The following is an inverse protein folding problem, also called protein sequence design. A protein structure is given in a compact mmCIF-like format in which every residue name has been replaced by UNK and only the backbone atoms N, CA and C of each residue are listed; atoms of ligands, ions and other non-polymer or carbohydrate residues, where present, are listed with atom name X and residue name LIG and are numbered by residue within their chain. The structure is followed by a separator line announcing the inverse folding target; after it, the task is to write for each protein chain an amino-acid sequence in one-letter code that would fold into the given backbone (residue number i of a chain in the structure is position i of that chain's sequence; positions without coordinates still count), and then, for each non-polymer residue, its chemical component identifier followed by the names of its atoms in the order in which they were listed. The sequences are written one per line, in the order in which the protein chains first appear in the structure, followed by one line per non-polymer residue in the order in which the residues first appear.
data_IF_827610957350
#
_entry.id   IF_827610957350
#
_cell.length_a   1.000
_cell.length_b   1.000
_cell.length_c   1.000
_cell.angle_alpha   90.00
_cell.angle_beta   90.00
_cell.angle_gamma   90.00
#
_symmetry.space_group_name_H-M   'P 1'
#
loop_
_entity.id
_entity.type
_entity.pdbx_description
1 polymer ?
#
# COMPACT_ATOMS: atom_id res chain seq x y z
N UNK A 1 -14.07 69.77 -10.42
CA UNK A 1 -13.39 69.06 -11.59
C UNK A 1 -11.80 68.64 -11.01
N UNK A 2 -12.15 67.61 -10.48
CA UNK A 2 -10.52 67.01 -10.43
C UNK A 2 -9.69 66.72 -11.09
N UNK A 3 -8.39 67.97 -11.13
CA UNK A 3 -7.29 67.41 -11.90
C UNK A 3 -6.34 66.10 -11.81
N UNK A 4 -6.62 65.10 -12.64
CA UNK A 4 -5.81 63.81 -13.01
C UNK A 4 -4.47 64.35 -13.03
N UNK A 5 -3.68 64.26 -12.65
CA UNK A 5 -1.96 64.63 -12.84
C UNK A 5 -1.89 63.36 -13.76
N UNK A 6 -1.96 63.22 -14.80
CA UNK A 6 -1.13 61.96 -15.80
C UNK A 6 0.23 61.85 -15.25
N UNK A 7 0.74 60.44 -14.81
CA UNK A 7 2.30 60.12 -15.31
C UNK A 7 2.88 60.23 -16.42
N UNK A 8 3.70 61.22 -16.26
CA UNK A 8 4.51 61.94 -17.42
C UNK A 8 5.08 60.53 -18.07
N UNK A 9 5.08 60.16 -19.85
CA UNK A 9 5.20 59.35 -20.33
C UNK A 9 6.43 58.94 -20.18
N UNK A 10 7.26 59.74 -19.69
CA UNK A 10 8.63 59.41 -19.39
C UNK A 10 8.98 59.05 -18.19
N UNK A 11 8.46 59.25 -17.26
CA UNK A 11 8.41 58.50 -16.11
C UNK A 11 7.87 57.22 -16.14
N UNK A 12 6.88 57.28 -16.78
CA UNK A 12 6.15 55.37 -17.31
C UNK A 12 7.36 54.27 -17.88
N UNK A 13 8.02 55.17 -18.66
CA UNK A 13 9.16 54.82 -19.62
C UNK A 13 10.31 54.29 -18.08
N UNK A 14 10.68 54.68 -17.23
CA UNK A 14 11.92 54.95 -16.63
C UNK A 14 11.52 53.41 -15.38
N UNK A 15 10.08 53.81 -15.11
CA UNK A 15 9.66 52.47 -14.32
C UNK A 15 9.74 51.54 -14.57
N UNK A 16 9.39 51.40 -16.24
CA UNK A 16 9.27 49.82 -16.61
C UNK A 16 10.35 49.21 -16.80
N UNK A 17 11.53 50.17 -17.10
CA UNK A 17 13.54 49.85 -17.63
C UNK A 17 13.63 49.24 -15.80
N UNK A 18 13.72 50.26 -15.04
CA UNK A 18 13.69 49.77 -13.39
C UNK A 18 13.20 48.35 -13.24
N UNK A 19 11.67 47.81 -13.33
CA UNK A 19 11.33 46.70 -12.81
C UNK A 19 12.08 45.67 -14.11
N UNK A 20 12.02 46.03 -15.20
CA UNK A 20 12.86 44.77 -15.79
C UNK A 20 14.28 44.28 -15.34
N UNK A 21 14.99 45.39 -14.93
CA UNK A 21 16.43 45.73 -13.97
C UNK A 21 16.58 44.45 -13.32
N UNK A 22 15.24 45.11 -11.94
CA UNK A 22 15.15 44.63 -10.63
C UNK A 22 14.69 42.96 -10.55
N UNK A 23 13.94 42.37 -11.78
CA UNK A 23 13.32 41.10 -12.56
C UNK A 23 14.12 40.58 -12.93
N UNK A 24 15.37 40.99 -14.14
CA UNK A 24 16.53 40.54 -14.78
C UNK A 24 17.38 40.01 -13.51
N UNK A 25 17.60 41.01 -12.68
CA UNK A 25 18.96 40.54 -11.70
C UNK A 25 18.94 39.70 -10.88
N UNK A 26 17.18 40.14 -10.45
CA UNK A 26 16.69 38.60 -9.71
C UNK A 26 17.11 37.73 -9.90
N UNK A 27 16.62 37.13 -11.08
CA UNK A 27 16.64 35.94 -11.97
C UNK A 27 18.33 35.76 -12.20
N UNK A 28 18.99 36.64 -12.98
CA UNK A 28 20.51 36.18 -12.68
C UNK A 28 21.07 36.31 -11.71
N UNK A 29 20.79 36.83 -10.62
CA UNK A 29 21.08 36.58 -9.13
C UNK A 29 21.28 34.95 -8.82
N UNK A 30 19.72 34.80 -8.65
CA UNK A 30 19.21 33.39 -9.01
C UNK A 30 20.15 31.92 -9.03
N UNK A 31 19.92 32.37 -10.67
CA UNK A 31 20.77 30.99 -11.49
C UNK A 31 21.75 30.98 -11.55
N UNK A 32 22.77 32.46 -11.94
CA UNK A 32 24.65 32.13 -11.85
C UNK A 32 25.08 32.81 -11.28
N UNK A 33 24.67 33.18 -9.98
CA UNK A 33 25.50 34.11 -9.18
C UNK A 33 25.33 33.60 -7.63
N UNK A 34 23.65 32.68 -7.20
CA UNK A 34 23.76 32.10 -5.92
C UNK A 34 24.80 31.07 -5.96
N UNK A 35 25.66 31.27 -4.82
CA UNK A 35 26.36 29.76 -5.01
C UNK A 35 25.64 28.92 -4.47
N UNK A 36 25.49 28.04 -5.59
CA UNK A 36 24.66 26.62 -4.97
C UNK A 36 25.52 25.54 -4.08
N UNK A 37 24.87 25.69 -2.65
CA UNK A 37 25.20 25.13 -2.10
C UNK A 37 26.01 24.21 -1.85
N UNK A 38 26.82 23.79 -1.15
CA UNK A 38 28.68 22.46 -1.88
C UNK A 38 27.23 21.38 -1.36
N UNK A 39 27.71 20.34 -2.73
CA UNK A 39 27.01 18.78 -2.14
C UNK A 39 27.83 18.63 -1.18
N UNK A 40 27.28 18.49 0.52
CA UNK A 40 27.52 17.86 1.28
C UNK A 40 28.17 16.73 1.39
N UNK A 41 29.70 16.45 0.98
CA UNK A 41 30.18 15.13 1.05
C UNK A 41 29.41 14.14 2.70
N UNK A 42 28.19 14.19 2.93
CA UNK A 42 28.25 13.36 4.12
C UNK A 42 28.69 12.36 4.60
N UNK A 43 29.61 11.77 5.31
CA UNK A 43 29.50 10.07 6.23
C UNK A 43 28.03 10.12 5.97
N UNK A 44 28.16 8.63 6.40
CA UNK A 44 26.83 7.59 6.57
C UNK A 44 26.05 8.52 7.35
N UNK A 45 25.10 9.06 7.19
CA UNK A 45 24.00 9.92 8.37
C UNK A 45 23.48 8.90 8.99
N UNK A 46 24.15 8.41 10.46
CA UNK A 46 23.51 7.72 11.42
C UNK A 46 22.65 8.59 12.27
N UNK A 47 21.33 8.70 11.82
CA UNK A 47 20.26 9.38 12.52
C UNK A 47 19.23 8.82 13.58
N UNK A 48 20.64 8.80 15.17
CA UNK A 48 19.91 8.81 16.21
C UNK A 48 19.02 9.94 16.72
N UNK A 49 17.82 9.85 16.68
CA UNK A 49 16.55 10.85 16.88
C UNK A 49 16.85 10.81 18.11
N UNK A 50 16.87 11.97 18.41
CA UNK A 50 16.57 12.91 20.01
C UNK A 50 15.22 13.00 20.32
N UNK A 51 15.00 12.46 21.24
CA UNK A 51 13.75 12.26 22.45
C UNK A 51 12.67 12.72 22.02
N UNK A 52 12.31 12.61 21.27
CA UNK A 52 10.97 13.08 20.84
C UNK A 52 9.32 12.05 20.44
N UNK A 53 8.76 11.81 21.60
CA UNK A 53 7.37 11.27 21.23
C UNK A 53 7.57 10.15 19.49
N UNK A 54 7.30 9.20 19.35
CA UNK A 54 7.07 8.35 18.48
C UNK A 54 5.71 8.78 17.58
N UNK A 55 6.22 9.79 16.80
CA UNK A 55 5.52 10.55 15.59
C UNK A 55 4.25 9.69 15.28
N UNK A 56 4.51 8.39 15.27
CA UNK A 56 4.01 7.24 14.35
C UNK A 56 3.19 6.46 16.06
N UNK A 57 3.16 7.02 16.85
CA UNK A 57 2.79 6.82 17.66
C UNK A 57 1.28 5.85 17.97
N UNK A 58 0.34 6.85 17.54
CA UNK A 58 -1.01 6.51 16.82
C UNK A 58 -1.37 6.14 15.66
N UNK A 59 -0.75 5.87 15.17
CA UNK A 59 -0.87 5.13 13.72
C UNK A 59 -1.15 3.26 13.67
N UNK A 60 -2.67 3.37 12.82
CA UNK A 60 -2.46 1.60 12.61
C UNK A 60 -1.54 1.12 12.22
N UNK A 61 -1.57 -0.53 11.73
CA UNK A 61 -0.69 -1.13 11.48
C UNK A 61 -1.66 -2.23 10.22
N UNK A 62 -0.97 -1.82 9.41
CA UNK A 62 -1.42 -2.80 7.92
C UNK A 62 -0.87 -3.89 7.77
N UNK A 63 -1.36 -5.20 7.77
CA UNK A 63 -0.31 -6.66 8.03
C UNK A 63 -0.97 -7.15 6.96
N UNK A 64 -0.19 -7.77 6.05
CA UNK A 64 -0.44 -8.21 4.47
C UNK A 64 0.53 -10.04 4.99
N UNK A 65 -0.47 -10.81 5.17
CA UNK A 65 -0.14 -11.98 5.71
C UNK A 65 0.29 -12.97 4.37
N UNK A 66 -0.29 -12.59 3.23
CA UNK A 66 -0.08 -13.35 1.64
C UNK A 66 1.80 -13.34 1.68
N UNK A 67 2.01 -11.89 1.69
CA UNK A 67 3.37 -11.58 1.58
C UNK A 67 4.28 -11.37 2.72
N UNK A 68 3.50 -11.28 3.87
CA UNK A 68 4.36 -12.15 5.25
C UNK A 68 5.09 -10.22 5.23
N UNK A 69 3.95 -8.99 5.22
CA UNK A 69 4.71 -7.84 5.79
C UNK A 69 3.91 -7.45 6.33
N UNK A 70 4.54 -5.82 7.66
CA UNK A 70 3.44 -4.55 8.13
C UNK A 70 4.20 -3.74 7.84
N UNK A 71 3.23 -2.46 7.82
CA UNK A 71 3.63 -1.25 7.50
C UNK A 71 2.65 -0.60 8.48
N UNK A 72 2.86 1.05 9.20
CA UNK A 72 2.54 1.64 9.65
C UNK A 72 1.95 2.70 9.00
N UNK A 73 0.51 3.25 9.13
CA UNK A 73 0.12 4.31 8.40
C UNK A 73 -1.16 5.44 9.44
N UNK A 74 -0.87 6.47 9.03
CA UNK A 74 -1.79 6.87 10.01
C UNK A 74 -3.46 7.46 9.29
N UNK A 75 -4.21 6.69 10.31
CA UNK A 75 -5.46 6.26 9.91
C UNK A 75 -6.71 7.32 9.02
N UNK A 76 -6.13 8.45 9.41
CA UNK A 76 -7.11 9.97 8.84
C UNK A 76 -6.53 10.49 7.69
N UNK A 77 -5.77 10.04 6.93
CA UNK A 77 -4.88 10.50 5.83
C UNK A 77 -5.63 9.55 4.87
N UNK A 78 -5.84 7.75 4.76
CA UNK A 78 -5.96 7.45 3.69
C UNK A 78 -7.42 6.77 3.58
N UNK A 79 -8.44 7.12 2.63
CA UNK A 79 -9.58 6.94 2.00
C UNK A 79 -9.56 5.55 1.51
N UNK A 80 -8.48 4.95 1.18
CA UNK A 80 -8.48 3.31 0.96
C UNK A 80 -7.10 2.92 1.07
N UNK A 81 -7.91 1.66 1.74
CA UNK A 81 -6.88 0.59 2.36
C UNK A 81 -7.09 -0.71 1.82
N UNK A 82 -6.23 -1.57 1.30
CA UNK A 82 -6.03 -2.60 0.45
C UNK A 82 -6.63 -4.12 1.44
N UNK A 83 -7.44 -4.63 0.44
CA UNK A 83 -7.94 -5.70 1.70
C UNK A 83 -7.07 -6.84 1.38
N UNK A 84 -6.75 -8.13 1.83
CA UNK A 84 -5.83 -9.10 1.82
C UNK A 84 -6.43 -9.70 0.63
N UNK A 85 -6.08 -9.51 -0.81
CA UNK A 85 -6.08 -10.40 -1.99
C UNK A 85 -4.95 -11.38 -1.94
N UNK A 86 -4.80 -12.84 -2.30
CA UNK A 86 -4.11 -13.75 -2.41
C UNK A 86 -3.08 -13.26 -4.19
N UNK A 87 -3.81 -12.65 -5.15
CA UNK A 87 -3.60 -12.11 -6.20
C UNK A 87 -2.92 -11.14 -6.89
N UNK A 88 -3.04 -9.98 -6.03
CA UNK A 88 -2.69 -8.37 -5.86
C UNK A 88 -1.08 -8.47 -5.27
N UNK A 89 0.03 -8.23 -5.90
CA UNK A 89 0.94 -8.22 -5.39
C UNK A 89 1.24 -6.74 -4.91
N UNK A 90 -0.05 -6.10 -5.22
CA UNK A 90 0.27 -4.73 -5.19
C UNK A 90 -0.86 -4.37 -4.00
N UNK A 91 -0.46 -3.42 -3.16
CA UNK A 91 -0.83 -2.88 -1.54
C UNK A 91 -1.18 -1.24 -2.31
N UNK A 92 -2.24 -0.53 -1.98
CA UNK A 92 -2.34 0.40 -2.43
C UNK A 92 -3.10 1.53 -0.91
N UNK A 93 -2.42 2.30 -0.74
CA UNK A 93 -2.99 3.44 0.25
C UNK A 93 -3.25 4.44 -0.18
N UNK A 94 -4.25 5.16 -0.55
CA UNK A 94 -4.83 6.08 -1.11
C UNK A 94 -5.19 7.45 -0.32
N UNK A 95 -5.15 8.21 -0.69
CA UNK A 95 -5.12 9.46 -0.08
C UNK A 95 -6.18 10.41 -0.93
N UNK A 96 -6.43 10.60 -2.15
CA UNK A 96 -6.95 10.74 -3.42
C UNK A 96 -6.78 9.74 -4.30
N UNK A 97 -8.13 9.35 -5.17
CA UNK A 97 -7.41 8.17 -6.43
C UNK A 97 -6.09 8.75 -6.98
N UNK A 98 -5.50 10.09 -6.88
CA UNK A 98 -4.72 10.46 -7.66
C UNK A 98 -3.20 10.64 -6.45
N UNK A 99 -2.94 10.40 -5.40
CA UNK A 99 -2.43 10.73 -4.71
C UNK A 99 -2.44 9.56 -3.60
N UNK A 100 -1.23 8.76 -3.55
CA UNK A 100 -0.74 7.43 -3.10
C UNK A 100 0.41 7.14 -2.34
N UNK A 101 0.41 6.17 -1.34
CA UNK A 101 1.56 5.24 -1.50
C UNK A 101 1.24 3.85 -1.68
N UNK A 102 1.83 3.16 -2.94
CA UNK A 102 1.95 1.99 -3.31
C UNK A 102 2.85 1.20 -2.81
N UNK A 103 2.79 -0.05 -2.35
CA UNK A 103 3.46 -1.32 -2.20
C UNK A 103 3.63 -2.21 -3.69
N UNK A 104 4.84 -2.51 -3.46
CA UNK A 104 4.54 -3.84 -4.55
C UNK A 104 5.79 -4.97 -4.35
N UNK A 105 5.14 -5.98 -4.36
CA UNK A 105 6.42 -7.26 -4.11
C UNK A 105 6.91 -7.98 -5.82
N UNK A 106 8.43 -7.69 -5.44
CA UNK A 106 8.68 -8.69 -6.75
C UNK A 106 9.49 -10.03 -6.19
N UNK A 107 9.27 -11.10 -7.36
CA UNK A 107 10.23 -11.86 -6.77
C UNK A 107 11.56 -12.09 -6.79
N UNK A 108 12.68 -11.91 -5.98
CA UNK A 108 13.82 -12.22 -6.08
C UNK A 108 14.85 -13.81 -5.37
N UNK A 109 14.78 -15.26 -5.97
CA UNK A 109 14.82 -16.21 -5.32
C UNK A 109 16.09 -16.71 -5.86
N UNK A 110 17.26 -16.01 -6.51
CA UNK A 110 18.50 -15.96 -6.67
C UNK A 110 19.11 -15.22 -6.07
N UNK A 111 18.45 -14.38 -5.18
CA UNK A 111 19.06 -12.87 -4.12
C UNK A 111 19.98 -12.14 -4.54
N UNK A 112 19.99 -12.23 -5.72
CA UNK A 112 20.70 -10.64 -6.60
C UNK A 112 20.64 -9.58 -5.84
N UNK A 113 21.44 -8.87 -5.58
CA UNK A 113 21.69 -7.70 -5.15
C UNK A 113 20.42 -6.75 -6.07
N UNK A 114 20.36 -5.50 -5.29
CA UNK A 114 19.04 -4.78 -6.28
C UNK A 114 19.36 -4.22 -7.46
N UNK A 115 20.42 -3.71 -8.03
CA UNK A 115 21.48 -3.24 -8.71
C UNK A 115 20.74 -4.56 -9.95
N UNK A 116 21.48 -5.83 -9.74
CA UNK A 116 21.48 -6.66 -10.03
C UNK A 116 20.03 -7.18 -10.82
N UNK A 117 19.12 -7.38 -9.69
CA UNK A 117 17.80 -8.15 -10.12
C UNK A 117 17.02 -6.99 -10.50
N UNK A 118 17.44 -5.85 -11.03
CA UNK A 118 16.50 -4.25 -11.74
C UNK A 118 17.13 -5.04 -12.54
N UNK A 119 18.83 -5.17 -13.11
CA UNK A 119 18.88 -5.27 -14.42
C UNK A 119 18.33 -6.84 -15.00
N UNK A 120 18.70 -8.10 -14.74
CA UNK A 120 18.50 -9.53 -14.61
C UNK A 120 17.32 -9.96 -14.81
N UNK A 121 16.74 -9.77 -13.75
CA UNK A 121 14.98 -10.29 -12.99
C UNK A 121 14.44 -10.15 -14.40
N UNK A 122 13.08 -11.23 -14.63
CA UNK A 122 12.11 -11.07 -15.61
C UNK A 122 11.11 -10.74 -14.75
N UNK A 123 11.09 -10.94 -13.28
CA UNK A 123 9.97 -10.25 -12.73
C UNK A 123 9.24 -8.73 -13.19
N UNK A 124 8.02 -8.82 -13.39
CA UNK A 124 7.32 -7.78 -13.85
C UNK A 124 7.79 -6.38 -12.98
N UNK A 125 7.44 -6.48 -11.35
CA UNK A 125 8.11 -5.56 -10.79
C UNK A 125 9.36 -5.04 -10.78
N UNK A 126 10.41 -5.28 -11.48
CA UNK A 126 11.88 -5.19 -11.82
C UNK A 126 12.11 -4.11 -12.95
N UNK A 127 10.62 -4.43 -14.03
CA UNK A 127 11.46 -4.01 -14.97
C UNK A 127 10.61 -2.46 -15.38
N UNK A 128 9.74 -2.26 -13.89
CA UNK A 128 9.46 -0.71 -13.74
C UNK A 128 10.44 0.14 -13.29
N UNK A 129 10.98 -0.52 -12.39
CA UNK A 129 12.51 0.32 -11.86
C UNK A 129 13.56 0.43 -13.22
N UNK A 130 13.65 -0.47 -13.63
CA UNK A 130 14.46 -0.61 -14.84
C UNK A 130 14.49 0.79 -15.66
N UNK A 131 13.49 0.86 -15.85
CA UNK A 131 13.20 2.34 -16.63
C UNK A 131 13.93 3.70 -16.06
N UNK A 132 14.16 3.93 -14.64
CA UNK A 132 14.48 4.97 -14.07
C UNK A 132 15.99 4.60 -13.58
N UNK A 133 16.87 3.55 -14.17
CA UNK A 133 18.12 3.16 -13.42
C UNK A 133 19.34 4.24 -13.52
N UNK A 134 19.33 5.12 -14.52
CA UNK A 134 20.46 6.05 -14.45
C UNK A 134 19.81 7.29 -13.37
N UNK A 135 18.45 6.81 -12.61
CA UNK A 135 18.11 7.82 -11.31
C UNK A 135 18.50 7.03 -9.59
N UNK A 136 19.15 6.12 -9.66
CA UNK A 136 19.07 5.22 -8.81
C UNK A 136 20.37 5.91 -7.87
N UNK A 137 19.58 6.04 -6.45
CA UNK A 137 20.40 6.26 -5.26
C UNK A 137 20.54 5.25 -4.25
N UNK A 138 21.94 5.09 -3.62
CA UNK A 138 21.38 4.56 -2.59
C UNK A 138 21.34 5.47 -1.00
N UNK A 139 20.31 4.04 -0.55
CA UNK A 139 19.70 5.15 0.85
C UNK A 139 19.65 4.03 1.86
N UNK A 140 19.92 4.55 2.98
CA UNK A 140 20.30 3.45 4.32
C UNK A 140 18.87 3.55 5.09
N UNK A 141 17.70 2.25 5.48
CA UNK A 141 16.87 2.09 5.99
C UNK A 141 16.76 1.32 7.03
N UNK A 142 16.38 1.24 7.94
CA UNK A 142 16.39 0.39 9.24
C UNK A 142 17.63 -0.41 9.34
N UNK A 143 19.06 0.50 8.63
CA UNK A 143 20.08 -0.48 8.61
C UNK A 143 20.23 -1.21 7.68
N UNK A 144 19.46 -1.16 6.34
CA UNK A 144 19.37 -1.95 5.04
C UNK A 144 20.11 -1.04 4.23
N UNK A 145 20.98 -1.66 2.97
CA UNK A 145 20.30 -1.09 2.02
C UNK A 145 19.54 -0.95 1.13
N UNK A 146 19.14 -0.13 0.66
CA UNK A 146 18.24 0.13 -0.41
C UNK A 146 18.39 0.92 -1.65
N UNK A 147 17.79 1.25 -2.32
CA UNK A 147 17.87 1.81 -3.38
C UNK A 147 16.53 2.99 -3.70
N UNK A 148 16.79 4.61 -3.52
CA UNK A 148 15.74 5.57 -4.00
C UNK A 148 16.04 5.70 -5.73
N UNK A 149 14.92 5.66 -6.05
CA UNK A 149 14.26 6.22 -7.29
C UNK A 149 13.42 7.25 -7.62
N UNK A 150 13.57 8.61 -8.11
CA UNK A 150 13.29 9.34 -8.34
C UNK A 150 12.92 9.46 -9.52
N UNK A 151 11.76 9.17 -9.90
CA UNK A 151 11.31 9.45 -11.46
C UNK A 151 10.67 10.84 -11.96
N UNK A 152 11.09 12.08 -12.45
CA UNK A 152 10.02 12.73 -12.97
C UNK A 152 9.77 13.04 -14.50
N UNK A 153 8.13 12.37 -14.95
CA UNK A 153 7.94 12.29 -16.30
C UNK A 153 7.53 13.80 -16.85
N UNK A 154 8.58 14.62 -17.49
CA UNK A 154 7.90 16.06 -18.06
C UNK A 154 6.48 15.42 -19.31
N UNK A 155 5.42 15.86 -19.02
CA UNK A 155 4.48 15.75 -20.04
C UNK A 155 3.91 16.95 -20.31
N UNK A 156 4.31 17.88 -20.76
CA UNK A 156 3.75 18.99 -21.97
C UNK A 156 3.39 19.54 -20.75
N UNK A 157 4.20 20.56 -19.78
CA UNK A 157 3.79 21.96 -19.14
C UNK A 157 2.84 21.45 -18.11
N UNK A 158 2.20 19.98 -17.75
CA UNK A 158 1.36 19.62 -16.64
C UNK A 158 2.52 19.50 -15.20
N UNK A 159 2.11 19.92 -13.97
CA UNK A 159 2.47 19.59 -12.63
C UNK A 159 3.13 18.11 -12.81
N UNK A 160 4.59 17.79 -12.50
CA UNK A 160 5.48 16.95 -12.70
C UNK A 160 4.56 15.67 -11.47
N UNK A 161 4.42 14.64 -12.28
CA UNK A 161 3.84 13.40 -10.79
C UNK A 161 5.07 12.89 -10.42
N UNK A 162 5.73 13.34 -9.60
CA UNK A 162 7.19 13.00 -8.76
C UNK A 162 6.61 11.56 -8.85
N UNK A 163 7.01 10.55 -8.99
CA UNK A 163 7.26 8.80 -8.28
C UNK A 163 8.42 8.66 -7.13
N UNK A 164 8.28 8.83 -6.29
CA UNK A 164 9.48 7.98 -5.78
C UNK A 164 9.84 6.70 -5.07
N UNK A 165 10.72 5.64 -5.79
CA UNK A 165 10.19 4.65 -5.19
C UNK A 165 11.65 4.30 -4.48
N UNK A 166 11.22 3.59 -3.70
CA UNK A 166 12.12 2.88 -2.41
C UNK A 166 12.05 1.72 -2.79
N UNK A 167 13.25 1.06 -3.19
CA UNK A 167 13.83 -0.60 -3.60
C UNK A 167 14.18 -0.99 -2.44
N UNK A 168 13.76 -2.17 -1.63
CA UNK A 168 13.91 -2.85 -0.69
C UNK A 168 14.53 -4.39 -0.49
N UNK A 169 15.84 -4.64 -0.35
CA UNK A 169 16.06 -6.35 -0.68
C UNK A 169 15.34 -7.07 0.61
N UNK A 170 14.80 -8.05 0.76
CA UNK A 170 14.53 -8.92 1.46
C UNK A 170 14.53 -10.29 1.12
N UNK A 171 15.14 -11.34 1.77
CA UNK A 171 15.23 -12.45 1.38
C UNK A 171 15.25 -13.03 -0.34
N UNK A 172 14.33 -13.45 -0.40
CA UNK A 172 13.98 -13.86 -2.26
C UNK A 172 12.85 -13.23 -2.63
N UNK A 173 12.82 -12.15 -2.04
CA UNK A 173 12.10 -11.01 -2.53
C UNK A 173 12.05 -9.47 -2.51
N UNK A 174 11.45 -8.68 -3.16
CA UNK A 174 11.93 -7.10 -3.35
C UNK A 174 10.81 -6.49 -2.72
N UNK A 175 10.86 -5.63 -1.82
CA UNK A 175 9.70 -4.29 -2.04
C UNK A 175 10.13 -3.05 -2.52
N UNK A 176 8.80 -2.90 -2.99
CA UNK A 176 8.80 -1.46 -3.89
C UNK A 176 8.03 -0.89 -2.99
N UNK A 177 8.24 0.65 -2.41
CA UNK A 177 7.62 1.30 -1.35
C UNK A 177 7.71 2.35 -2.39
N UNK A 178 6.72 3.00 -3.51
CA UNK A 178 6.39 4.28 -4.30
C UNK A 178 5.49 5.02 -3.37
N UNK A 179 5.68 6.35 -3.43
CA UNK A 179 5.10 7.74 -3.24
C UNK A 179 4.30 7.79 -5.01
N UNK A 180 2.79 8.50 -4.97
CA UNK A 180 2.32 9.09 -5.78
C UNK A 180 1.80 10.05 -5.86
N UNK A 181 2.13 11.56 -6.18
CA UNK A 181 1.79 12.88 -5.63
C UNK A 181 1.36 13.74 -7.13
N UNK A 182 0.10 13.96 -7.27
CA UNK A 182 -0.35 14.49 -8.03
C UNK A 182 -0.55 15.75 -7.65
N UNK A 183 -1.18 16.07 -6.39
CA UNK A 183 -1.92 16.94 -5.80
C UNK A 183 -1.02 17.52 -4.63
N UNK A 184 -0.46 18.64 -4.44
CA UNK A 184 0.45 19.24 -3.49
C UNK A 184 -0.41 19.66 -2.34
N UNK A 185 -0.08 19.62 -1.11
CA UNK A 185 -0.68 19.71 -0.06
C UNK A 185 -0.95 18.87 0.81
N UNK A 186 -0.87 17.65 0.52
CA UNK A 186 -1.12 16.56 1.55
C UNK A 186 -0.06 16.17 2.09
N UNK A 187 1.20 16.97 2.74
CA UNK A 187 2.25 16.94 3.10
C UNK A 187 2.67 15.38 2.74
N UNK A 188 2.55 14.43 1.51
CA UNK A 188 2.97 12.94 1.00
C UNK A 188 4.36 12.81 1.46
N UNK A 189 5.09 13.94 1.00
CA UNK A 189 6.57 13.55 1.46
C UNK A 189 7.20 13.53 2.94
N UNK A 190 6.38 13.90 4.15
CA UNK A 190 6.57 13.73 5.50
C UNK A 190 5.80 12.56 5.71
N UNK A 191 5.17 12.49 5.45
CA UNK A 191 3.96 11.08 5.23
C UNK A 191 5.20 9.70 5.16
N UNK A 192 5.40 9.65 3.26
CA UNK A 192 6.10 8.57 2.47
C UNK A 192 7.09 8.65 4.14
N UNK A 193 8.51 9.61 3.83
CA UNK A 193 9.35 9.45 5.27
C UNK A 193 9.29 8.75 6.42
N UNK A 194 8.26 9.50 7.19
CA UNK A 194 7.92 8.64 8.07
C UNK A 194 7.68 6.73 7.92
N UNK A 195 6.50 6.61 7.15
CA UNK A 195 6.00 5.28 6.65
C UNK A 195 7.67 4.46 6.69
N UNK A 196 8.32 4.81 5.74
CA UNK A 196 9.14 3.38 5.30
C UNK A 196 10.17 3.01 6.41
N UNK A 197 10.17 3.71 7.83
CA UNK A 197 10.89 3.03 8.79
C UNK A 197 10.27 2.10 9.44
N UNK A 198 8.82 2.44 9.03
CA UNK A 198 7.83 1.53 9.87
C UNK A 198 7.86 -0.19 8.94
N UNK A 199 8.05 0.18 7.64
CA UNK A 199 8.13 -0.89 6.87
C UNK A 199 8.52 -2.21 7.28
N UNK A 200 8.60 -3.42 7.64
CA UNK A 200 9.49 -4.22 8.09
C UNK A 200 8.18 -5.97 7.46
N UNK A 201 9.11 -6.69 6.94
CA UNK A 201 8.90 -7.98 6.88
C UNK A 201 8.72 -8.94 8.32
N UNK A 202 7.91 -10.02 7.99
CA UNK A 202 7.21 -10.62 9.30
C UNK A 202 8.81 -11.92 9.45
N UNK A 203 9.71 -12.35 9.03
CA UNK A 203 10.45 -13.30 8.76
C UNK A 203 11.78 -13.45 10.10
N UNK A 204 11.33 -14.76 10.70
CA UNK A 204 11.55 -15.58 11.90
C UNK A 204 10.47 -14.86 13.33
N UNK A 205 9.35 -14.16 12.71
CA UNK A 205 8.50 -14.41 13.37
C UNK A 205 7.77 -16.09 12.94
N UNK A 206 7.29 -17.07 13.67
CA UNK A 206 6.98 -17.78 13.51
C UNK A 206 5.15 -16.98 13.49
N UNK A 207 4.71 -16.42 12.22
CA UNK A 207 3.53 -16.02 12.36
C UNK A 207 2.97 -17.38 12.81
N UNK A 208 1.86 -17.56 14.13
CA UNK A 208 1.36 -18.52 14.21
C UNK A 208 0.00 -18.81 12.83
N UNK A 209 0.77 -19.20 11.94
CA UNK A 209 -0.42 -19.03 10.66
C UNK A 209 -1.50 -19.77 11.41
N UNK A 210 -2.96 -18.84 10.84
CA UNK A 210 -3.95 -18.84 11.27
C UNK A 210 -4.28 -20.23 11.20
N UNK A 211 -4.80 -21.08 11.83
CA UNK A 211 -4.98 -22.27 11.64
C UNK A 211 -6.04 -22.64 10.55
N UNK A 212 -6.00 -23.31 9.53
CA UNK A 212 -6.76 -23.56 8.50
C UNK A 212 -7.75 -24.61 8.95
N UNK A 213 -9.14 -24.25 9.04
CA UNK A 213 -10.08 -25.11 9.62
C UNK A 213 -10.42 -26.32 8.70
N UNK A 214 -10.78 -27.45 9.39
CA UNK A 214 -11.20 -28.51 8.83
C UNK A 214 -12.23 -28.01 7.91
N UNK A 215 -12.16 -29.09 6.99
CA UNK A 215 -13.92 -28.88 6.52
C UNK A 215 -15.09 -28.87 7.15
N UNK A 216 -16.22 -27.91 6.86
CA UNK A 216 -17.56 -27.86 8.16
C UNK A 216 -18.18 -29.04 7.79
N UNK A 217 -18.54 -29.47 8.45
CA UNK A 217 -20.04 -30.66 9.27
C UNK A 217 -21.15 -29.66 8.77
N UNK A 218 -21.93 -30.01 7.81
CA UNK A 218 -23.40 -29.39 6.78
C UNK A 218 -24.83 -30.33 7.20
N UNK A 219 -25.41 -29.73 7.59
CA UNK A 219 -26.99 -30.56 7.87
C UNK A 219 -28.09 -29.51 7.13
N UNK A 220 -28.20 -30.19 6.28
CA UNK A 220 -29.90 -29.88 5.88
C UNK A 220 -30.99 -30.10 6.37
N UNK A 221 -31.84 -28.94 6.62
CA UNK A 221 -32.85 -29.39 7.37
C UNK A 221 -34.24 -28.61 6.86
N UNK A 222 -34.83 -29.39 6.65
CA UNK A 222 -36.29 -29.43 5.90
C UNK A 222 -37.65 -28.68 6.94
N UNK A 223 -38.15 -27.67 6.36
CA UNK A 223 -39.66 -27.18 7.06
C UNK A 223 -39.94 -25.78 6.48
N UNK A 224 -41.04 -25.25 6.96
CA UNK A 224 -41.45 -24.28 6.64
C UNK A 224 -40.30 -22.68 6.19
N UNK A 225 -39.70 -22.85 6.82
CA UNK A 225 -38.18 -22.27 6.24
C UNK A 225 -36.72 -23.25 6.36
N UNK A 226 -36.73 -24.17 5.02
CA UNK A 226 -35.30 -24.54 5.33
C UNK A 226 -34.12 -23.71 5.80
N UNK A 227 -33.25 -24.23 6.34
CA UNK A 227 -31.49 -23.77 5.81
C UNK A 227 -30.70 -24.90 6.20
N UNK A 228 -29.39 -24.75 6.01
CA UNK A 228 -28.41 -25.57 6.05
C UNK A 228 -27.79 -25.34 7.48
N UNK A 229 -27.48 -25.81 8.56
CA UNK A 229 -26.76 -25.81 9.37
C UNK A 229 -25.64 -26.32 8.97
N UNK A 230 -24.40 -25.45 9.64
CA UNK A 230 -22.97 -25.54 9.53
C UNK A 230 -22.10 -25.24 10.74
N UNK A 231 -21.22 -26.69 10.85
CA UNK A 231 -20.52 -26.57 12.20
C UNK A 231 -19.02 -27.12 11.91
N UNK A 232 -18.09 -26.64 12.72
CA UNK A 232 -16.74 -26.50 12.39
C UNK A 232 -15.89 -26.33 13.93
N UNK A 233 -14.63 -27.15 14.07
CA UNK A 233 -14.33 -26.96 15.03
C UNK A 233 -13.96 -25.35 15.21
N UNK A 234 -14.79 -24.39 16.19
CA UNK A 234 -14.29 -23.06 16.36
C UNK A 234 -13.24 -22.49 17.39
N UNK A 235 -12.80 -23.93 18.38
CA UNK A 235 -11.30 -23.60 19.19
C UNK A 235 -9.95 -22.94 18.71
N UNK A 236 -10.11 -22.94 17.35
CA UNK A 236 -8.97 -22.85 16.57
C UNK A 236 -8.92 -21.17 16.38
N UNK A 237 -9.50 -20.29 16.47
CA UNK A 237 -9.63 -19.09 16.12
C UNK A 237 -10.54 -18.13 16.83
N UNK A 238 -10.28 -16.56 16.51
CA UNK A 238 -11.00 -15.71 17.15
C UNK A 238 -12.73 -15.60 16.63
N UNK A 239 -12.40 -15.90 15.02
CA UNK A 239 -13.57 -15.09 14.36
C UNK A 239 -13.32 -16.28 13.11
N UNK A 240 -14.31 -16.34 11.89
CA UNK A 240 -14.44 -17.54 11.08
C UNK A 240 -15.21 -16.46 9.74
N UNK A 241 -14.78 -16.70 8.43
CA UNK A 241 -15.74 -16.09 7.33
C UNK A 241 -15.95 -17.76 6.81
N UNK A 242 -17.41 -17.88 6.21
CA UNK A 242 -18.02 -18.86 5.55
C UNK A 242 -18.38 -18.81 4.20
N UNK A 243 -17.73 -19.36 3.42
CA UNK A 243 -18.14 -18.81 1.96
C UNK A 243 -18.91 -20.44 1.37
N UNK A 244 -19.91 -19.98 0.39
CA UNK A 244 -20.72 -20.54 -0.55
C UNK A 244 -20.58 -20.68 -1.53
N UNK A 245 -21.17 -21.48 -2.64
CA UNK A 245 -21.05 -21.86 -4.24
C UNK A 245 -22.15 -22.63 -4.66
N UNK A 246 -23.16 -22.98 -5.57
CA UNK A 246 -23.76 -23.37 -6.46
C UNK A 246 -22.86 -24.58 -7.34
N UNK A 247 -21.77 -24.54 -7.46
CA UNK A 247 -20.58 -25.07 -7.97
C UNK A 247 -19.33 -25.72 -7.35
N UNK A 248 -18.96 -26.76 -7.52
CA UNK A 248 -17.66 -27.14 -6.62
C UNK A 248 -16.25 -26.41 -7.16
N UNK A 249 -16.53 -25.33 -8.42
CA UNK A 249 -15.24 -24.90 -8.50
C UNK A 249 -15.40 -23.20 -8.38
N UNK A 250 -16.60 -22.97 -7.66
CA UNK A 250 -17.28 -21.53 -7.42
C UNK A 250 -18.68 -21.06 -8.76
N UNK A 251 -18.44 -19.61 -8.61
CA UNK A 251 -18.34 -18.44 -7.88
C UNK A 251 -18.49 -18.35 -6.51
N UNK A 252 -17.52 -18.05 -5.74
CA UNK A 252 -17.59 -18.36 -3.89
C UNK A 252 -18.02 -17.34 -3.37
N UNK A 253 -18.94 -16.84 -2.79
CA UNK A 253 -19.97 -15.87 -2.49
C UNK A 253 -19.40 -15.75 -0.76
N UNK A 254 -18.90 -14.84 0.28
CA UNK A 254 -19.05 -14.64 1.85
C UNK A 254 -20.34 -14.96 1.84
N UNK A 255 -20.99 -15.48 2.66
CA UNK A 255 -22.30 -15.43 3.29
C UNK A 255 -22.19 -14.87 4.80
N UNK A 256 -21.33 -15.49 5.64
CA UNK A 256 -21.38 -14.54 6.66
C UNK A 256 -19.63 -14.50 7.01
N UNK A 257 -19.57 -13.18 7.21
CA UNK A 257 -18.20 -12.60 8.05
C UNK A 257 -17.98 -12.24 9.24
N UNK A 258 -16.71 -12.62 10.06
CA UNK A 258 -16.28 -12.39 11.58
C UNK A 258 -16.95 -12.98 12.19
N UNK A 259 -17.61 -14.42 11.95
CA UNK A 259 -18.52 -14.97 12.53
C UNK A 259 -17.81 -15.64 13.99
N UNK A 260 -18.33 -15.25 15.61
CA UNK A 260 -17.24 -15.23 16.51
C UNK A 260 -17.40 -16.52 16.47
N UNK A 261 -16.13 -16.92 17.58
CA UNK A 261 -16.07 -18.22 17.84
C UNK A 261 -17.23 -18.95 19.12
N UNK A 262 -17.65 -17.67 19.47
CA UNK A 262 -18.41 -18.08 20.89
C UNK A 262 -20.13 -18.53 20.37
N UNK A 263 -20.11 -18.36 19.16
CA UNK A 263 -21.47 -18.74 18.23
C UNK A 263 -21.24 -20.31 18.15
N UNK A 264 -20.76 -21.05 17.79
CA UNK A 264 -20.50 -22.21 17.57
C UNK A 264 -20.46 -23.03 16.40
N UNK A 265 -22.06 -22.69 15.81
CA UNK A 265 -22.48 -23.31 14.55
C UNK A 265 -23.66 -21.96 13.86
N UNK A 266 -23.23 -21.69 12.86
CA UNK A 266 -23.98 -21.24 11.77
C UNK A 266 -24.84 -21.60 10.95
N UNK A 267 -26.09 -20.54 10.78
CA UNK A 267 -27.12 -21.15 9.54
C UNK A 267 -27.39 -20.23 8.20
N UNK A 268 -27.09 -20.83 7.35
CA UNK A 268 -27.51 -20.25 5.89
C UNK A 268 -29.15 -20.79 5.65
N UNK A 269 -29.99 -19.48 5.89
CA UNK A 269 -31.25 -19.32 5.54
C UNK A 269 -31.42 -18.61 4.11
N UNK A 270 -30.97 -18.42 3.11
CA UNK A 270 -30.52 -17.83 2.24
C UNK A 270 -30.51 -18.91 0.74
N UNK A 271 -31.10 -19.86 1.05
CA UNK A 271 -30.71 -21.27 -0.47
C UNK A 271 -31.00 -20.64 -1.58
N UNK A 272 -30.16 -20.38 -2.48
CA UNK A 272 -30.60 -20.02 -3.93
C UNK A 272 -31.63 -21.23 -4.48
N UNK A 273 -32.45 -20.47 -5.29
CA UNK A 273 -33.53 -21.09 -6.33
C UNK A 273 -33.14 -22.41 -7.18
N UNK A 274 -33.35 -23.46 -7.55
CA UNK A 274 -32.68 -24.03 -9.11
C UNK A 274 -31.69 -25.08 -8.11
N UNK A 275 -31.00 -24.98 -7.23
CA UNK A 275 -30.17 -25.59 -6.63
C UNK A 275 -30.01 -27.08 -5.86
N UNK A 276 -29.52 -27.75 -6.24
CA UNK A 276 -29.47 -29.00 -6.01
C UNK A 276 -28.61 -29.96 -4.82
N UNK A 277 -27.64 -29.04 -4.85
CA UNK A 277 -26.14 -29.11 -3.90
C UNK A 277 -25.25 -28.08 -3.76
N UNK A 278 -25.28 -27.55 -2.66
CA UNK A 278 -24.18 -26.36 -2.27
C UNK A 278 -23.00 -27.10 -1.34
N UNK A 279 -22.19 -26.03 -1.78
CA UNK A 279 -20.58 -25.90 -1.58
C UNK A 279 -20.01 -24.82 -0.33
N UNK A 280 -19.70 -25.46 0.57
CA UNK A 280 -19.16 -24.69 1.64
C UNK A 280 -17.98 -24.69 2.31
N UNK A 281 -17.11 -23.54 2.30
CA UNK A 281 -15.82 -23.76 2.89
C UNK A 281 -15.92 -22.73 3.76
N UNK A 282 -14.28 -22.53 4.71
CA UNK A 282 -14.83 -21.99 6.02
C UNK A 282 -12.83 -21.14 5.68
N UNK A 283 -12.65 -19.82 6.34
CA UNK A 283 -11.35 -19.76 6.71
C UNK A 283 -11.37 -18.91 8.21
N UNK A 284 -10.61 -19.26 8.80
CA UNK A 284 -10.48 -18.46 10.39
C UNK A 284 -9.83 -17.34 10.27
N UNK A 285 -10.68 -16.52 11.26
CA UNK A 285 -9.74 -14.97 11.12
C UNK A 285 -9.92 -14.45 12.71
N UNK A 286 -8.29 -13.88 12.51
CA UNK A 286 -7.87 -12.78 13.98
C UNK A 286 -9.06 -11.82 14.29
N UNK A 287 -8.05 -10.88 15.24
CA UNK A 287 -8.67 -10.24 16.25
C UNK A 287 -8.43 -8.80 14.86
N UNK A 288 -7.26 -8.77 14.29
CA UNK A 288 -7.19 -7.43 12.94
C UNK A 288 -7.89 -7.70 11.99
N UNK A 289 -8.80 -9.10 11.89
CA UNK A 289 -9.37 -8.98 10.56
C UNK A 289 -8.47 -10.21 9.29
N UNK A 290 -7.73 -10.62 9.63
CA UNK A 290 -7.07 -11.75 8.59
C UNK A 290 -7.42 -12.35 8.30
N UNK A 291 -7.33 -13.27 7.23
CA UNK A 291 -8.22 -14.51 7.08
C UNK A 291 -6.59 -15.73 6.83
N UNK A 292 -7.30 -16.83 6.79
CA UNK A 292 -6.41 -17.89 7.22
C UNK A 292 -6.18 -18.34 5.41
N UNK A 293 -5.83 -19.68 4.60
CA UNK A 293 -6.29 -20.48 4.13
C UNK A 293 -7.83 -21.09 4.11
N UNK A 294 -8.32 -21.38 3.15
CA UNK A 294 -9.70 -22.22 3.37
C UNK A 294 -9.31 -23.97 3.15
N UNK A 295 -10.56 -23.90 4.48
CA UNK A 295 -11.01 -25.52 4.94
C UNK A 295 -11.02 -26.30 3.19
N UNK A 296 -10.58 -27.30 3.28
CA UNK A 296 -11.24 -28.20 1.94
C UNK A 296 -12.77 -28.00 2.00
N UNK A 297 -13.35 -27.85 0.52
CA UNK A 297 -14.66 -27.55 0.32
C UNK A 297 -15.47 -29.24 1.00
N UNK A 298 -16.95 -28.55 1.40
CA UNK A 298 -17.84 -29.71 1.86
C UNK A 298 -19.25 -29.13 0.90
N UNK A 299 -20.11 -30.28 0.81
CA UNK A 299 -21.48 -30.34 0.26
C UNK A 299 -22.69 -30.76 0.66
N UNK A 300 -23.85 -30.11 0.18
CA UNK A 300 -25.17 -30.72 1.65
C UNK A 300 -25.61 -30.43 0.16
N UNK A 301 -26.85 -31.58 0.02
CA UNK A 301 -28.07 -31.83 -0.95
C UNK A 301 -29.21 -30.83 -0.25
N UNK A 302 -29.77 -30.48 -0.86
CA UNK A 302 -30.63 -29.21 -0.30
C UNK A 302 -32.60 -29.46 -1.14
N UNK A 303 -32.42 -30.92 -1.63
CA UNK A 303 -33.44 -31.24 -2.33
C UNK A 303 -34.00 -32.64 -1.80
#
# INVERSE_FOLDING_TARGET
MNKQKGISTTLSILLVVLLIVVVGGAVVYKYYLAPEGQPSTGEPSTTTQPGGEDATANWKTYRNNVFKYEIRYPDKVFTKVPESDSDNKNTVFSITPQTAIIIQIGQNPEKLSITDWVEQSSDDVAWEVRKYKDFMEEVVINGKKCIKVVSATTSQGLPMDQWVHVVMPFSEKVVIISKVEKEKGYGLEQIYNQILPTFHFLEGTVVDELPIPNAPTLSYLEGASPFVQINWNWEIADYFNIYRASSLEGPWEKIIGLFPKSAHTAVDYHLPEGVDTLYYKIASVDKEGNESGYSEVSSVNIK
#
